data_IF_473486381799
#
_entry.id   IF_473486381799
#
_cell.length_a   1.000
_cell.length_b   1.000
_cell.length_c   1.000
_cell.angle_alpha   90.00
_cell.angle_beta   90.00
_cell.angle_gamma   90.00
#
_symmetry.space_group_name_H-M   'P 1'
#
loop_
_entity.id
_entity.type
_entity.pdbx_description
1 polymer ?
#
# COMPACT_ATOMS: atom_id res chain seq x y z
N UNK A 1 -17.00 0.82 22.87
CA UNK A 1 -16.67 0.11 21.82
C UNK A 1 -16.18 -0.83 22.19
N UNK A 2 -16.91 -2.38 22.27
CA UNK A 2 -16.58 -3.53 22.37
C UNK A 2 -15.85 -4.13 21.39
N UNK A 3 -14.66 -5.24 21.20
CA UNK A 3 -14.03 -5.76 20.91
C UNK A 3 -14.78 -7.21 20.34
N UNK A 4 -15.06 -7.37 19.18
CA UNK A 4 -15.36 -8.70 18.84
C UNK A 4 -14.10 -9.42 18.38
N UNK A 5 -13.82 -10.43 19.37
CA UNK A 5 -12.96 -11.62 19.79
C UNK A 5 -14.00 -12.85 19.23
N UNK A 6 -14.03 -13.51 17.76
CA UNK A 6 -14.22 -14.84 17.36
C UNK A 6 -13.50 -15.59 18.14
N UNK A 7 -13.68 -16.10 19.04
CA UNK A 7 -13.11 -17.26 19.79
C UNK A 7 -13.40 -18.85 19.09
N UNK A 8 -14.28 -19.54 18.53
CA UNK A 8 -14.17 -20.23 17.80
C UNK A 8 -15.22 -20.09 16.68
N UNK A 9 -14.92 -21.42 15.65
CA UNK A 9 -15.51 -21.54 14.07
C UNK A 9 -16.45 -22.26 14.83
N UNK A 10 -17.50 -21.83 14.13
CA UNK A 10 -19.05 -23.25 14.46
C UNK A 10 -18.85 -24.41 13.57
N UNK A 11 -19.49 -25.44 14.02
CA UNK A 11 -19.41 -26.74 12.91
C UNK A 11 -19.79 -26.62 11.91
N UNK A 12 -20.77 -25.22 11.04
CA UNK A 12 -21.11 -24.87 10.05
C UNK A 12 -19.79 -24.34 9.35
N UNK A 13 -19.46 -23.50 9.79
CA UNK A 13 -17.89 -22.58 9.59
C UNK A 13 -17.07 -23.68 9.12
N UNK A 14 -16.62 -24.35 9.86
CA UNK A 14 -15.78 -25.35 9.86
C UNK A 14 -15.50 -26.22 8.63
N UNK A 15 -17.11 -26.65 8.59
CA UNK A 15 -17.90 -27.60 7.24
C UNK A 15 -17.48 -27.03 6.12
N UNK A 16 -17.67 -25.54 5.92
CA UNK A 16 -17.70 -24.18 4.63
C UNK A 16 -16.17 -24.40 4.44
N UNK A 17 -15.25 -24.45 5.64
CA UNK A 17 -13.66 -23.79 5.80
C UNK A 17 -13.17 -25.75 4.93
N UNK A 18 -13.69 -26.70 5.27
CA UNK A 18 -13.05 -28.10 4.95
C UNK A 18 -13.70 -28.13 3.17
N UNK A 19 -15.04 -27.81 2.80
CA UNK A 19 -15.14 -27.70 2.06
C UNK A 19 -14.86 -26.96 0.74
N UNK A 20 -13.78 -25.69 1.24
CA UNK A 20 -12.83 -24.71 0.49
C UNK A 20 -11.48 -25.39 0.60
N UNK A 21 -11.37 -25.81 1.54
CA UNK A 21 -10.27 -26.43 1.34
C UNK A 21 -9.60 -27.17 0.15
N UNK A 22 -10.41 -28.51 0.43
CA UNK A 22 -10.91 -29.50 -0.62
C UNK A 22 -11.00 -29.06 -1.70
N UNK A 23 -11.64 -28.05 -2.48
CA UNK A 23 -11.81 -27.43 -3.86
C UNK A 23 -10.67 -26.98 -4.05
N UNK A 24 -9.92 -26.53 -3.08
CA UNK A 24 -8.45 -25.72 -3.35
C UNK A 24 -7.71 -26.84 -3.80
N UNK A 25 -7.61 -27.82 -2.92
CA UNK A 25 -6.34 -29.32 -2.83
C UNK A 25 -7.09 -29.84 -4.77
N UNK A 26 -8.11 -29.69 -4.71
CA UNK A 26 -8.08 -30.53 -5.75
C UNK A 26 -8.06 -29.81 -7.07
N UNK A 27 -8.28 -28.21 -7.25
CA UNK A 27 -7.67 -27.66 -8.26
C UNK A 27 -6.40 -27.55 -8.23
N UNK A 28 -5.54 -27.25 -7.46
CA UNK A 28 -3.62 -28.04 -7.23
C UNK A 28 -3.53 -28.91 -7.77
N UNK A 29 -4.24 -29.93 -7.91
CA UNK A 29 -3.46 -31.37 -7.97
C UNK A 29 -3.96 -32.40 -8.89
N UNK A 30 -5.09 -31.35 -9.98
CA UNK A 30 -5.95 -32.65 -10.86
C UNK A 30 -4.53 -32.31 -11.93
N UNK A 31 -4.16 -33.34 -12.42
CA UNK A 31 -3.63 -33.45 -13.72
C UNK A 31 -4.18 -33.15 -14.87
N UNK A 32 -5.31 -33.05 -14.49
CA UNK A 32 -6.87 -33.21 -15.89
C UNK A 32 -7.74 -31.83 -16.21
N UNK A 33 -7.29 -30.59 -15.29
CA UNK A 33 -8.00 -29.50 -15.18
C UNK A 33 -7.32 -28.33 -16.04
N UNK A 34 -7.81 -27.95 -16.97
CA UNK A 34 -6.74 -26.66 -17.84
C UNK A 34 -7.85 -25.61 -17.35
N UNK A 35 -8.71 -25.34 -16.61
CA UNK A 35 -9.32 -24.05 -16.11
C UNK A 35 -8.99 -23.82 -14.27
N UNK A 36 -8.21 -22.95 -13.98
CA UNK A 36 -8.37 -22.61 -12.68
C UNK A 36 -9.63 -21.88 -12.11
N UNK A 37 -10.05 -22.24 -11.17
CA UNK A 37 -11.23 -21.50 -10.72
C UNK A 37 -10.71 -21.59 -8.93
N UNK A 38 -10.81 -19.93 -9.13
CA UNK A 38 -10.09 -18.75 -7.71
C UNK A 38 -9.65 -18.00 -8.03
N UNK A 39 -9.50 -17.19 -6.63
CA UNK A 39 -8.41 -16.00 -7.19
C UNK A 39 -7.17 -16.29 -7.26
N UNK A 40 -6.59 -15.33 -7.99
CA UNK A 40 -4.90 -15.39 -8.47
C UNK A 40 -3.88 -15.17 -6.86
N UNK A 41 -3.52 -16.18 -6.97
CA UNK A 41 -2.63 -16.07 -5.32
C UNK A 41 -1.54 -15.20 -5.95
N UNK A 42 -1.18 -13.78 -6.09
CA UNK A 42 -0.79 -12.64 -5.82
C UNK A 42 -0.05 -12.83 -4.78
N UNK A 43 1.53 -13.28 -4.83
CA UNK A 43 2.69 -12.55 -3.81
C UNK A 43 2.50 -11.31 -3.81
N UNK A 44 2.85 -10.78 -2.75
CA UNK A 44 2.74 -9.17 -2.57
C UNK A 44 3.91 -8.89 -2.35
N UNK A 45 4.92 -8.11 -2.91
CA UNK A 45 6.55 -8.04 -3.05
C UNK A 45 6.56 -6.85 -2.16
N UNK A 46 5.85 -5.60 -2.13
CA UNK A 46 5.78 -4.40 -1.22
C UNK A 46 5.50 -4.88 -0.28
N UNK A 47 5.92 -5.01 0.78
CA UNK A 47 5.14 -5.01 2.23
C UNK A 47 5.91 -4.07 3.25
N UNK A 48 4.96 -3.36 3.81
CA UNK A 48 5.25 -2.85 5.52
C UNK A 48 4.82 -3.29 6.46
N UNK A 49 5.45 -3.07 7.39
CA UNK A 49 4.82 -3.30 8.80
C UNK A 49 3.36 -2.62 9.37
N UNK A 50 2.45 -3.62 9.87
CA UNK A 50 1.16 -3.15 10.07
C UNK A 50 0.82 -2.09 10.70
N UNK A 51 2.00 -1.97 11.85
CA UNK A 51 1.66 -0.32 12.34
C UNK A 51 2.04 0.91 12.09
N UNK A 52 2.56 0.84 10.02
CA UNK A 52 2.86 1.97 9.76
C UNK A 52 2.05 2.50 8.15
N UNK A 53 1.34 3.47 8.81
CA UNK A 53 0.41 3.97 7.81
C UNK A 53 0.76 4.21 7.27
N UNK A 54 0.63 3.62 5.50
CA UNK A 54 0.89 4.30 4.03
C UNK A 54 -0.24 4.87 3.10
N UNK A 55 -0.10 5.76 2.54
CA UNK A 55 -1.19 6.55 1.73
C UNK A 55 -0.75 7.24 0.53
N UNK A 56 -0.79 5.92 -0.19
CA UNK A 56 -0.15 6.47 -1.99
C UNK A 56 -1.13 8.19 -2.77
N UNK A 57 -2.27 8.54 -2.14
CA UNK A 57 -2.76 9.20 -2.74
C UNK A 57 -2.11 10.79 -2.12
N UNK A 58 -1.30 10.72 -0.95
CA UNK A 58 -0.28 11.72 -0.14
C UNK A 58 0.74 11.98 -1.21
N UNK A 59 1.15 10.52 -1.87
CA UNK A 59 2.18 10.81 -2.28
C UNK A 59 2.50 11.47 -3.86
N UNK A 60 1.16 10.48 -5.00
CA UNK A 60 1.26 10.61 -6.32
C UNK A 60 0.36 11.97 -6.16
N UNK A 61 -1.14 11.90 -5.81
CA UNK A 61 -1.90 13.24 -5.81
C UNK A 61 -1.37 14.49 -5.51
N UNK A 62 -0.70 14.68 -4.12
CA UNK A 62 -0.78 16.07 -3.11
C UNK A 62 0.79 15.86 -3.94
N UNK A 63 1.97 15.35 -3.18
CA UNK A 63 3.37 14.93 -3.37
C UNK A 63 3.72 14.90 -5.16
N UNK A 64 2.74 14.80 -5.89
CA UNK A 64 3.25 14.11 -7.60
C UNK A 64 4.36 13.98 -7.95
N UNK A 65 4.83 12.77 -7.28
CA UNK A 65 5.43 11.92 -6.95
C UNK A 65 5.42 10.92 -7.93
N UNK A 66 6.33 10.66 -9.31
CA UNK A 66 6.77 9.79 -9.88
C UNK A 66 6.59 8.35 -9.39
N UNK A 67 5.64 7.42 -10.16
CA UNK A 67 6.01 5.68 -9.51
C UNK A 67 7.28 5.13 -9.77
N UNK A 68 8.24 5.56 -10.62
CA UNK A 68 9.60 5.15 -10.59
C UNK A 68 10.21 5.24 -9.55
N UNK A 69 10.04 6.78 -8.92
CA UNK A 69 11.05 7.11 -7.61
C UNK A 69 10.95 6.17 -6.61
N UNK A 70 9.97 5.50 -6.47
CA UNK A 70 9.86 4.33 -5.38
C UNK A 70 9.93 2.70 -5.83
N UNK A 71 8.99 2.32 -7.03
CA UNK A 71 9.39 1.57 -7.77
C UNK A 71 10.41 0.97 -8.28
N UNK A 72 10.95 2.24 -8.77
CA UNK A 72 11.68 1.68 -10.40
C UNK A 72 11.25 1.70 -11.66
N UNK A 73 12.09 1.82 -12.75
CA UNK A 73 11.56 1.31 -13.79
C UNK A 73 10.53 0.20 -14.42
N UNK A 74 9.57 0.25 -13.43
CA UNK A 74 7.78 -0.70 -13.96
C UNK A 74 8.04 -1.40 -15.13
N UNK A 75 8.03 -0.41 -15.97
CA UNK A 75 7.56 -0.53 -17.29
C UNK A 75 9.06 -1.12 -18.17
N UNK A 76 10.21 -1.28 -17.70
CA UNK A 76 11.43 -1.74 -18.02
C UNK A 76 11.65 -3.80 -17.42
N UNK A 77 10.76 -3.76 -16.60
CA UNK A 77 10.12 -5.11 -16.02
C UNK A 77 9.76 -6.24 -16.18
N UNK A 78 10.25 -7.49 -16.64
CA UNK A 78 9.60 -8.52 -17.27
C UNK A 78 9.07 -9.30 -15.76
N UNK A 79 9.60 -9.03 -14.93
CA UNK A 79 9.02 -10.01 -13.45
C UNK A 79 9.18 -8.67 -12.50
N UNK A 80 8.17 -8.04 -11.60
CA UNK A 80 8.04 -7.39 -10.64
C UNK A 80 9.62 -7.42 -9.42
N UNK A 81 9.95 -6.71 -9.35
CA UNK A 81 10.81 -6.71 -7.97
C UNK A 81 11.07 -5.46 -7.20
N UNK A 82 11.51 -5.17 -6.17
CA UNK A 82 12.13 -4.46 -4.85
C UNK A 82 13.12 -3.96 -5.48
N UNK A 83 12.75 -2.53 -6.03
CA UNK A 83 13.64 -1.37 -6.60
C UNK A 83 14.17 -1.21 -5.20
N UNK A 84 13.44 -0.30 -4.51
CA UNK A 84 13.52 0.60 -3.11
C UNK A 84 13.72 -0.19 -1.91
N UNK A 85 14.36 0.29 -0.87
CA UNK A 85 14.49 -0.89 0.38
C UNK A 85 13.28 -0.69 1.37
N UNK A 86 12.63 0.56 0.77
CA UNK A 86 11.42 0.74 1.79
C UNK A 86 11.55 1.00 2.87
N UNK A 87 12.86 0.63 3.58
CA UNK A 87 12.95 0.95 4.87
C UNK A 87 12.84 2.08 5.67
N UNK A 88 12.29 2.29 7.10
CA UNK A 88 12.27 3.70 7.81
C UNK A 88 13.30 4.64 7.53
N UNK A 89 14.33 4.30 7.23
CA UNK A 89 15.76 5.39 6.70
C UNK A 89 15.70 6.00 5.37
N UNK A 90 15.12 5.21 4.35
CA UNK A 90 14.72 5.45 3.46
C UNK A 90 13.84 6.29 3.02
N UNK A 91 12.52 6.01 4.34
CA UNK A 91 11.51 7.16 3.70
C UNK A 91 11.90 8.35 4.43
N UNK A 92 12.65 8.59 5.89
CA UNK A 92 13.03 9.69 6.46
C UNK A 92 14.06 10.37 5.32
N UNK A 93 14.98 10.19 4.78
CA UNK A 93 15.78 10.45 4.32
C UNK A 93 14.78 11.23 2.61
N UNK A 94 14.12 10.32 2.25
CA UNK A 94 13.17 10.83 1.08
C UNK A 94 12.54 12.54 1.45
N UNK A 95 11.58 11.97 3.00
CA UNK A 95 10.87 13.21 3.48
C UNK A 95 11.68 14.15 3.70
N UNK A 96 12.91 14.28 4.13
CA UNK A 96 13.86 15.58 4.34
C UNK A 96 14.19 15.76 3.17
N UNK A 97 14.54 15.22 1.71
CA UNK A 97 14.74 15.80 0.95
C UNK A 97 13.63 16.14 -0.39
N UNK A 98 12.61 16.28 0.30
CA UNK A 98 11.77 16.53 -0.64
C UNK A 98 11.13 17.38 -0.68
N UNK A 99 10.82 18.29 -1.68
CA UNK A 99 10.09 19.57 -0.82
C UNK A 99 8.98 19.61 -1.06
N UNK A 100 7.73 20.06 -0.16
CA UNK A 100 5.95 20.39 -0.75
C UNK A 100 5.98 21.28 -1.79
N UNK A 101 4.91 20.90 -2.58
CA UNK A 101 4.29 21.57 -3.42
C UNK A 101 3.40 22.82 -2.55
N UNK A 102 4.16 24.16 -2.21
CA UNK A 102 3.46 24.97 -1.43
C UNK A 102 2.80 25.92 -2.35
N UNK A 103 3.48 26.50 -3.81
CA UNK A 103 2.91 27.38 -4.99
C UNK A 103 1.80 27.03 -4.73
N UNK A 104 1.16 25.79 -5.55
CA UNK A 104 0.11 25.64 -6.53
C UNK A 104 -0.57 25.38 -5.68
N UNK A 105 -0.80 24.88 -4.66
CA UNK A 105 -1.76 24.10 -3.96
C UNK A 105 -2.49 25.23 -2.47
N UNK A 106 -3.66 25.47 -2.78
CA UNK A 106 -4.75 26.77 -2.54
C UNK A 106 -5.04 26.59 -0.88
N UNK A 107 -4.70 24.31 -0.34
CA UNK A 107 -4.28 24.86 0.94
C UNK A 107 -3.22 25.75 2.19
N UNK A 108 -2.63 25.59 0.92
CA UNK A 108 -1.26 26.54 1.67
C UNK A 108 -1.37 27.60 1.52
N UNK A 109 -2.29 28.52 1.08
CA UNK A 109 -2.35 30.10 1.25
C UNK A 109 -2.59 30.76 2.27
N UNK A 110 -2.79 30.21 3.28
CA UNK A 110 -2.92 30.76 4.48
C UNK A 110 -1.34 31.11 4.92
N UNK A 111 -1.00 29.43 4.90
CA UNK A 111 0.61 29.68 5.44
C UNK A 111 1.46 30.25 4.87
N UNK A 112 1.05 30.93 3.50
CA UNK A 112 1.89 32.04 2.72
C UNK A 112 1.49 33.55 3.53
N UNK A 113 0.15 33.65 3.77
CA UNK A 113 -0.40 35.08 4.64
C UNK A 113 0.35 34.90 6.00
N UNK A 114 0.53 34.29 6.62
CA UNK A 114 1.08 34.38 8.03
C UNK A 114 2.19 34.34 7.79
N UNK A 115 3.27 33.71 7.19
CA UNK A 115 4.37 34.32 6.46
C UNK A 115 4.61 35.40 6.80
N UNK A 116 3.99 35.62 5.63
CA UNK A 116 4.27 37.30 5.30
C UNK A 116 3.65 38.55 6.09
N UNK A 117 2.66 37.97 6.69
CA UNK A 117 2.73 38.89 8.05
C UNK A 117 3.64 38.72 9.30
N UNK A 118 4.07 37.69 9.87
CA UNK A 118 5.08 37.36 10.62
C UNK A 118 5.90 38.16 10.39
N UNK A 119 6.59 37.97 8.79
CA UNK A 119 7.44 39.11 8.42
C UNK A 119 7.75 40.59 8.42
N UNK A 120 6.34 41.26 8.33
CA UNK A 120 6.18 42.28 8.63
C UNK A 120 5.79 42.81 9.65
N UNK A 121 6.12 41.51 10.95
CA UNK A 121 6.18 42.16 11.99
C UNK A 121 4.55 42.56 12.57
N UNK A 122 3.45 42.02 11.54
CA UNK A 122 1.76 42.56 11.99
C UNK A 122 1.40 41.53 12.57
#
# INVERSE_FOLDING_TARGET
>A
MKQNEVTSISEAGQSQIDQQWARIVKSMTSNTKQTLSGPIEWVRLHNLPDYVYFNHSQHVTVGKLACQTCHGKVEEMDVMKQYSTLSMGWCINCHRQSDVQFKDNKYYDSYRTFKDELKAGT
#
